data_IF_083369282369
#
_entry.id   IF_083369282369
#
_cell.length_a   1.000
_cell.length_b   1.000
_cell.length_c   1.000
_cell.angle_alpha   90.00
_cell.angle_beta   90.00
_cell.angle_gamma   90.00
#
_symmetry.space_group_name_H-M   'P 1'
#
loop_
_entity.id
_entity.type
_entity.pdbx_description
1 polymer ?
#
# COMPACT_ATOMS: atom_id res chain seq x y z
N UNK A 1 27.50 -0.28 6.75
CA UNK A 1 26.96 0.79 7.77
C UNK A 1 25.46 -0.18 7.75
N UNK A 2 25.14 -0.03 9.12
CA UNK A 2 24.05 -1.42 9.35
C UNK A 2 23.14 -0.34 8.60
N UNK A 3 22.06 -1.22 8.26
CA UNK A 3 20.52 -1.12 7.88
C UNK A 3 19.70 -0.63 9.06
N UNK A 4 19.52 0.88 8.57
CA UNK A 4 18.49 0.98 9.35
C UNK A 4 17.12 1.20 8.96
N UNK A 5 16.65 -0.18 9.70
CA UNK A 5 15.55 -0.56 10.00
C UNK A 5 14.31 0.24 10.33
N UNK A 6 13.92 0.84 9.49
CA UNK A 6 12.59 1.60 9.70
C UNK A 6 11.61 1.63 10.64
N UNK A 7 11.72 2.68 12.11
CA UNK A 7 10.92 1.66 13.09
C UNK A 7 9.62 2.35 12.59
N UNK A 8 8.65 1.29 13.55
CA UNK A 8 7.34 1.44 13.14
C UNK A 8 6.97 2.81 14.26
N UNK A 9 5.95 3.13 13.18
CA UNK A 9 5.26 4.76 14.46
C UNK A 9 4.25 4.36 14.55
N UNK A 10 3.79 4.65 16.14
CA UNK A 10 2.33 4.74 17.13
C UNK A 10 2.40 6.11 17.16
N UNK A 11 1.08 6.64 17.00
CA UNK A 11 0.74 7.87 17.82
C UNK A 11 0.01 7.68 18.62
N UNK A 12 -0.44 8.43 19.71
CA UNK A 12 -1.01 8.20 20.61
C UNK A 12 -1.88 9.98 21.04
N UNK A 13 -3.75 9.36 21.38
CA UNK A 13 -4.26 10.79 21.74
C UNK A 13 -4.63 10.65 22.54
N UNK A 14 -4.66 10.98 23.80
CA UNK A 14 -4.77 10.98 25.48
C UNK A 14 -4.50 12.10 25.92
N UNK A 15 -5.48 12.61 26.86
CA UNK A 15 -5.19 13.72 27.71
C UNK A 15 -4.80 13.80 29.07
N UNK A 16 -4.77 12.20 29.95
CA UNK A 16 -3.76 12.20 30.31
C UNK A 16 -2.70 11.49 30.75
N UNK A 17 -1.80 12.81 31.02
CA UNK A 17 -0.51 12.87 31.23
C UNK A 17 0.44 11.28 31.50
N UNK A 18 -0.08 11.26 32.33
CA UNK A 18 0.72 9.60 33.26
C UNK A 18 0.41 8.55 32.33
N UNK A 19 -0.95 8.54 31.69
CA UNK A 19 -1.45 7.32 30.88
C UNK A 19 -0.14 7.13 29.52
N UNK A 20 0.01 8.53 28.72
CA UNK A 20 0.52 8.93 27.42
C UNK A 20 2.12 8.63 27.76
N UNK A 21 2.51 9.30 29.07
CA UNK A 21 3.96 8.68 29.15
C UNK A 21 4.04 7.54 29.60
N UNK A 22 3.45 6.39 30.15
CA UNK A 22 3.70 5.08 30.54
C UNK A 22 4.03 4.62 29.27
N UNK A 23 2.47 5.03 28.08
CA UNK A 23 2.39 4.23 26.86
C UNK A 23 3.55 4.54 25.96
N UNK A 24 3.80 5.40 26.05
CA UNK A 24 5.15 6.16 25.09
C UNK A 24 6.50 5.64 25.60
N UNK A 25 7.03 5.43 27.16
CA UNK A 25 8.04 5.01 27.61
C UNK A 25 7.39 3.39 26.73
N UNK A 26 6.49 2.58 27.00
CA UNK A 26 6.56 1.15 26.90
C UNK A 26 6.97 1.06 25.64
N UNK A 27 5.87 1.56 24.65
CA UNK A 27 6.42 1.61 23.11
C UNK A 27 7.93 1.52 22.74
N UNK A 28 8.70 2.87 23.29
CA UNK A 28 9.65 3.24 23.01
C UNK A 28 10.38 1.66 23.19
N UNK A 29 10.45 1.62 24.39
CA UNK A 29 11.35 0.16 24.66
C UNK A 29 11.20 -1.14 24.09
N UNK A 30 9.95 -1.04 23.47
CA UNK A 30 9.28 -2.28 22.44
C UNK A 30 10.25 -1.62 20.53
N UNK A 31 10.92 -0.77 20.48
CA UNK A 31 11.28 -0.37 19.24
C UNK A 31 11.09 0.45 18.64
N UNK A 32 9.18 1.10 18.86
CA UNK A 32 8.69 1.91 17.85
C UNK A 32 9.28 3.40 18.22
N UNK A 33 9.01 4.12 17.00
CA UNK A 33 9.07 5.50 17.24
C UNK A 33 7.64 6.17 17.74
N UNK A 34 7.55 7.06 18.94
CA UNK A 34 5.97 7.47 19.09
C UNK A 34 5.77 8.85 19.63
N UNK A 35 4.96 9.34 18.89
CA UNK A 35 4.36 10.83 19.13
C UNK A 35 3.13 11.05 19.75
N UNK A 36 2.73 11.78 20.14
CA UNK A 36 1.59 11.93 21.51
C UNK A 36 0.79 13.24 20.78
N UNK A 37 -0.31 13.51 21.21
CA UNK A 37 -1.30 14.90 21.28
C UNK A 37 -2.00 14.75 22.60
N UNK A 38 -2.23 15.54 23.27
CA UNK A 38 -3.22 15.25 24.77
C UNK A 38 -4.70 15.84 24.20
N UNK A 39 -5.05 16.28 23.20
CA UNK A 39 -6.20 17.50 22.59
C UNK A 39 -6.46 16.58 20.81
N UNK A 40 -7.69 16.66 20.27
CA UNK A 40 -8.07 15.97 19.20
C UNK A 40 -7.72 16.99 18.18
N UNK A 41 -7.80 18.32 18.31
CA UNK A 41 -7.39 19.33 17.29
C UNK A 41 -5.59 18.95 17.12
N UNK A 42 -5.08 19.12 18.03
CA UNK A 42 -3.98 19.11 17.22
C UNK A 42 -3.18 17.23 17.38
N UNK A 43 -4.10 16.25 17.32
CA UNK A 43 -3.72 15.09 17.38
C UNK A 43 -3.89 15.48 15.54
N UNK A 44 -5.23 15.46 15.05
CA UNK A 44 -5.53 15.50 13.49
C UNK A 44 -4.22 16.09 12.36
N UNK A 45 -3.95 17.39 13.23
CA UNK A 45 -2.91 18.18 12.95
C UNK A 45 -1.54 17.01 12.61
N UNK A 46 -1.25 17.01 13.84
CA UNK A 46 0.49 16.03 14.15
C UNK A 46 0.32 14.74 13.39
N UNK A 47 -0.80 14.04 13.14
CA UNK A 47 -0.75 13.01 12.73
C UNK A 47 -0.35 12.91 11.13
N UNK A 48 -0.96 14.63 10.54
CA UNK A 48 -0.92 14.26 9.30
C UNK A 48 0.72 14.45 8.70
N UNK A 49 1.38 15.15 9.87
CA UNK A 49 2.52 15.42 9.42
C UNK A 49 4.04 13.83 10.01
N UNK A 50 3.67 13.50 10.96
CA UNK A 50 4.32 12.50 11.95
C UNK A 50 4.25 11.26 10.38
N UNK A 51 3.13 10.97 10.03
CA UNK A 51 2.09 9.67 9.06
C UNK A 51 2.85 8.62 10.39
N UNK A 52 1.89 8.22 11.11
CA UNK A 52 2.28 6.94 11.92
C UNK A 52 1.44 6.03 10.97
N UNK A 53 2.20 4.71 11.75
CA UNK A 53 1.81 3.48 11.45
C UNK A 53 0.09 2.79 11.69
N UNK A 54 0.05 3.44 12.93
CA UNK A 54 -1.06 3.06 13.72
C UNK A 54 -1.09 4.18 14.60
N UNK A 55 -2.67 4.32 15.02
CA UNK A 55 -3.01 5.43 16.46
C UNK A 55 -3.87 4.49 17.10
N UNK A 56 -3.38 5.21 18.30
CA UNK A 56 -4.28 4.94 19.22
C UNK A 56 -4.82 6.02 20.16
N UNK A 57 -6.35 5.90 20.48
CA UNK A 57 -7.09 7.70 20.12
C UNK A 57 -7.85 6.96 21.32
N UNK A 58 -7.56 8.14 22.09
CA UNK A 58 -8.74 8.24 23.60
C UNK A 58 -10.37 8.61 22.70
N UNK A 59 -11.48 8.14 22.79
CA UNK A 59 -12.73 8.44 22.47
C UNK A 59 -13.14 9.92 23.12
N UNK A 60 -12.64 9.83 24.96
CA UNK A 60 -13.19 11.37 25.72
C UNK A 60 -11.27 12.26 25.32
N UNK A 61 -12.10 13.63 24.63
CA UNK A 61 -10.56 14.26 24.73
C UNK A 61 -11.34 15.58 24.96
N UNK A 62 -10.68 16.53 25.70
CA UNK A 62 -11.37 17.94 26.54
C UNK A 62 -11.78 18.23 25.23
N UNK A 63 -11.87 18.43 24.03
CA UNK A 63 -12.12 19.28 22.79
C UNK A 63 -13.08 18.96 21.82
N UNK A 64 -12.64 17.69 21.45
CA UNK A 64 -13.12 17.17 20.43
C UNK A 64 -13.67 15.63 20.41
N UNK A 65 -14.45 14.74 20.36
CA UNK A 65 -14.47 13.06 20.45
C UNK A 65 -13.52 12.67 19.92
N UNK A 66 -13.12 11.71 20.41
CA UNK A 66 -12.11 10.66 19.51
C UNK A 66 -13.00 10.34 18.24
N UNK A 67 -13.69 9.84 17.92
CA UNK A 67 -15.10 9.36 17.05
C UNK A 67 -14.53 10.52 15.65
N UNK A 68 -14.92 12.13 16.31
CA UNK A 68 -14.87 12.99 14.91
C UNK A 68 -13.59 13.10 14.95
N UNK A 69 -12.21 12.93 15.82
CA UNK A 69 -10.87 13.04 15.14
C UNK A 69 -10.79 11.72 14.04
N UNK A 70 -11.46 10.81 14.48
CA UNK A 70 -11.14 9.31 13.38
C UNK A 70 -11.61 9.63 12.07
N UNK A 71 -13.12 10.64 12.33
CA UNK A 71 -13.86 10.85 11.11
C UNK A 71 -13.34 11.91 10.15
N UNK A 72 -12.62 12.84 10.76
CA UNK A 72 -11.47 13.64 10.16
C UNK A 72 -10.13 13.23 9.60
N UNK A 73 -9.61 12.26 9.87
CA UNK A 73 -8.79 11.31 9.61
C UNK A 73 -8.63 10.38 8.81
N UNK A 74 -10.00 10.07 8.43
CA UNK A 74 -10.89 9.26 7.61
C UNK A 74 -11.50 10.32 6.55
N UNK A 75 -11.67 11.42 6.41
CA UNK A 75 -11.76 12.52 5.35
C UNK A 75 -10.49 12.96 4.62
N UNK A 76 -9.51 12.94 5.09
CA UNK A 76 -8.02 13.12 4.69
C UNK A 76 -7.50 11.96 3.76
N UNK A 77 -7.31 11.98 2.33
CA UNK A 77 -6.57 10.83 1.76
C UNK A 77 -5.36 10.40 2.23
N UNK A 78 -4.25 11.46 2.69
CA UNK A 78 -3.03 10.73 3.59
C UNK A 78 -3.66 10.08 4.79
N UNK A 79 -4.65 10.24 5.62
CA UNK A 79 -4.58 9.26 6.88
C UNK A 79 -5.96 8.81 7.04
N UNK A 80 -6.38 8.21 5.55
CA UNK A 80 -8.12 7.49 5.40
C UNK A 80 -7.43 6.14 6.14
N UNK A 81 -6.62 5.54 5.42
CA UNK A 81 -6.28 4.01 5.59
C UNK A 81 -5.52 3.63 6.75
N UNK A 82 -5.43 4.87 8.02
CA UNK A 82 -4.40 4.97 9.13
C UNK A 82 -4.88 3.93 10.42
N UNK A 83 -4.65 2.52 10.56
CA UNK A 83 -5.41 2.26 11.59
C UNK A 83 -5.62 3.14 12.65
N UNK A 84 -6.95 2.93 13.77
CA UNK A 84 -7.00 3.34 14.53
C UNK A 84 -7.68 2.41 15.71
N UNK A 85 -6.94 2.08 17.09
CA UNK A 85 -7.48 1.47 17.72
C UNK A 85 -7.82 2.54 19.28
N UNK A 86 -9.27 2.23 19.50
CA UNK A 86 -10.11 3.15 20.41
C UNK A 86 -9.90 2.89 21.54
N UNK A 87 -9.38 3.44 22.64
CA UNK A 87 -9.33 3.14 23.85
C UNK A 87 -10.49 3.76 24.36
N UNK A 88 -11.02 3.13 25.54
CA UNK A 88 -12.81 3.89 26.14
C UNK A 88 -12.91 3.32 27.40
N UNK A 89 -13.36 4.15 28.31
CA UNK A 89 -13.93 3.43 29.22
C UNK A 89 -15.18 2.98 29.36
N UNK A 90 -15.99 3.12 28.25
CA UNK A 90 -17.31 2.49 28.23
C UNK A 90 -17.57 1.18 27.69
N UNK A 91 -18.67 0.34 28.21
CA UNK A 91 -18.61 -1.13 27.66
C UNK A 91 -19.74 -1.39 27.08
N UNK A 92 -20.42 -0.19 26.87
CA UNK A 92 -22.04 0.06 26.06
C UNK A 92 -21.99 -0.57 24.33
N UNK A 93 -23.31 -1.44 23.98
CA UNK A 93 -23.07 -2.09 22.99
C UNK A 93 -23.66 -0.40 21.29
N UNK A 94 -23.80 0.30 21.64
CA UNK A 94 -24.02 1.39 20.77
C UNK A 94 -23.04 2.15 20.26
N UNK A 95 -21.68 1.94 21.63
CA UNK A 95 -20.86 2.92 21.19
C UNK A 95 -19.51 2.38 20.26
N UNK A 96 -19.58 0.90 20.33
CA UNK A 96 -18.90 -0.24 19.58
C UNK A 96 -19.38 0.10 18.06
N UNK A 97 -20.94 0.11 17.76
CA UNK A 97 -21.44 0.11 16.05
C UNK A 97 -20.87 1.39 15.58
N UNK A 98 -20.97 2.60 16.33
CA UNK A 98 -20.43 4.19 15.66
C UNK A 98 -19.33 4.09 15.32
N UNK A 99 -17.81 2.76 15.78
CA UNK A 99 -16.68 3.52 15.12
C UNK A 99 -16.75 1.98 14.24
N UNK A 100 -17.54 0.91 14.64
CA UNK A 100 -17.44 0.14 13.24
C UNK A 100 -17.91 0.32 11.73
N UNK A 101 -18.49 1.39 11.99
CA UNK A 101 -19.44 2.23 10.78
C UNK A 101 -18.09 3.27 10.42
N UNK A 102 -16.94 3.57 11.05
CA UNK A 102 -15.94 4.53 10.91
C UNK A 102 -14.86 3.50 10.57
N UNK A 103 -15.14 2.48 10.46
CA UNK A 103 -13.63 1.27 10.03
C UNK A 103 -12.65 1.39 11.12
N UNK A 104 -12.99 1.59 12.17
CA UNK A 104 -11.85 1.31 13.68
C UNK A 104 -11.46 -0.19 13.85
N UNK A 105 -9.92 -0.61 13.98
CA UNK A 105 -9.36 -1.75 13.78
C UNK A 105 -9.82 -2.38 14.95
N UNK A 106 -9.98 -1.74 16.28
CA UNK A 106 -10.12 -2.16 17.42
C UNK A 106 -10.49 -1.62 18.17
N UNK A 107 -11.46 -1.86 19.76
CA UNK A 107 -11.40 -1.22 21.02
C UNK A 107 -11.12 -2.09 22.06
N UNK A 108 -10.31 -1.26 22.83
CA UNK A 108 -10.10 -1.80 24.28
C UNK A 108 -10.60 -0.74 25.53
N UNK A 109 -11.20 -1.43 26.56
CA UNK A 109 -11.39 -0.66 27.28
C UNK A 109 -10.54 -0.63 28.31
N UNK A 110 -10.54 0.82 29.23
CA UNK A 110 -9.53 1.40 30.19
C UNK A 110 -10.87 0.66 31.49
N UNK A 111 -10.21 0.59 32.99
CA UNK A 111 -8.63 -0.05 32.48
C UNK A 111 -8.16 -1.10 31.45
N UNK A 112 -7.07 -1.30 31.33
CA UNK A 112 -6.71 -2.51 30.09
C UNK A 112 -5.53 -2.91 30.91
N UNK A 113 -5.19 -4.26 30.41
CA UNK A 113 -3.64 -4.67 30.68
C UNK A 113 -3.16 -4.19 29.07
N UNK A 114 -1.61 -3.88 29.79
CA UNK A 114 -0.33 -3.77 28.60
C UNK A 114 0.02 -4.48 27.85
N UNK A 115 -0.42 -5.49 27.85
CA UNK A 115 0.38 -7.01 27.37
C UNK A 115 -0.84 -7.21 26.12
N UNK A 116 -2.23 -6.78 26.58
CA UNK A 116 -3.33 -7.13 25.87
C UNK A 116 -3.33 -6.12 24.46
N UNK A 117 -2.82 -4.73 25.40
CA UNK A 117 -3.17 -3.22 24.04
C UNK A 117 -2.10 -4.01 23.48
N UNK A 118 -0.72 -3.92 23.71
CA UNK A 118 0.29 -4.74 22.73
C UNK A 118 0.51 -5.73 21.84
N UNK A 119 -0.51 -6.77 22.35
CA UNK A 119 -0.69 -7.79 21.58
C UNK A 119 -1.58 -7.41 20.01
N UNK A 120 -2.85 -6.45 20.65
CA UNK A 120 -3.77 -5.56 19.37
C UNK A 120 -3.28 -4.64 18.74
N UNK A 121 -1.87 -3.72 19.10
CA UNK A 121 -1.70 -3.01 18.27
C UNK A 121 -0.44 -4.43 17.48
N UNK A 122 0.10 -4.99 17.72
CA UNK A 122 0.66 -5.74 17.55
C UNK A 122 0.03 -6.48 16.09
N UNK A 123 -0.94 -6.87 16.40
CA UNK A 123 -2.07 -7.38 15.58
C UNK A 123 -2.81 -6.37 14.22
N UNK A 124 -3.17 -5.53 14.89
CA UNK A 124 -3.70 -4.60 14.00
C UNK A 124 -2.26 -4.05 13.10
N UNK A 125 -1.32 -3.91 13.21
CA UNK A 125 0.16 -3.42 12.56
C UNK A 125 0.23 -4.79 11.62
N UNK A 126 0.14 -5.41 11.85
CA UNK A 126 0.72 -7.10 11.24
C UNK A 126 -0.57 -6.92 9.90
N UNK A 127 -1.80 -6.60 10.33
CA UNK A 127 -2.94 -7.19 9.40
C UNK A 127 -3.30 -5.78 8.82
N UNK A 128 -2.55 -4.28 8.97
CA UNK A 128 -2.52 -3.54 7.92
C UNK A 128 -1.14 -4.31 7.36
N UNK A 129 -0.15 -4.85 7.51
CA UNK A 129 0.75 -5.64 6.20
C UNK A 129 -0.12 -6.58 5.69
N UNK A 130 -0.81 -7.20 6.51
CA UNK A 130 -0.87 -8.32 5.63
C UNK A 130 -2.63 -8.44 4.59
N UNK A 131 -3.28 -7.52 5.08
CA UNK A 131 -4.02 -6.51 4.05
C UNK A 131 -3.42 -6.07 2.91
N UNK A 132 -2.23 -6.11 3.28
CA UNK A 132 -1.07 -5.52 1.94
C UNK A 132 0.01 -6.64 1.25
N UNK A 133 -1.00 -7.92 1.53
CA UNK A 133 0.09 -9.18 0.52
C UNK A 133 -0.62 -9.51 -0.47
N UNK A 134 -2.09 -9.24 -0.27
CA UNK A 134 -2.88 -9.40 -1.98
C UNK A 134 -3.48 -7.77 -2.45
N UNK A 135 -3.41 -7.58 -3.84
CA UNK A 135 -4.27 -6.34 -3.72
C UNK A 135 -5.60 -6.65 -4.07
N UNK A 136 -6.63 -5.84 -3.12
CA UNK A 136 -8.11 -6.35 -3.43
C UNK A 136 -8.74 -6.09 -4.53
N UNK A 137 -7.84 -5.36 -5.96
CA UNK A 137 -8.74 -5.37 -6.99
C UNK A 137 -8.04 -6.22 -8.19
N UNK A 138 -6.87 -7.10 -8.32
CA UNK A 138 -6.28 -7.81 -9.27
C UNK A 138 -5.46 -8.99 -8.34
N UNK A 139 -5.93 -9.35 -7.00
CA UNK A 139 -5.67 -10.45 -6.35
C UNK A 139 -4.02 -10.79 -6.29
N UNK A 140 -3.39 -10.15 -7.27
CA UNK A 140 -1.97 -9.75 -7.23
C UNK A 140 -1.11 -9.46 -5.94
N UNK A 141 0.09 -10.36 -5.93
CA UNK A 141 0.75 -9.99 -3.96
C UNK A 141 1.61 -8.59 -4.31
N UNK A 142 1.19 -8.23 -3.00
CA UNK A 142 1.77 -6.59 -3.38
C UNK A 142 2.77 -6.32 -1.98
N UNK A 143 3.33 -5.17 -1.96
CA UNK A 143 4.26 -4.52 -0.41
C UNK A 143 4.96 -5.53 -0.55
N UNK A 144 4.85 -6.11 0.87
CA UNK A 144 6.16 -7.16 1.61
C UNK A 144 6.21 -8.83 1.00
N UNK A 145 5.35 -9.02 0.36
CA UNK A 145 5.11 -10.38 -0.20
C UNK A 145 6.04 -10.41 -1.55
N UNK A 146 5.92 -9.09 -2.64
CA UNK A 146 6.37 -9.00 -3.70
C UNK A 146 7.73 -9.13 -3.26
N UNK A 147 7.93 -8.04 -2.07
CA UNK A 147 9.81 -7.57 -2.14
C UNK A 147 10.28 -9.04 -1.77
N UNK A 148 10.14 -9.59 -0.97
CA UNK A 148 10.45 -11.04 -0.27
C UNK A 148 10.68 -12.08 -2.05
N UNK A 149 9.73 -11.84 -2.71
CA UNK A 149 9.71 -12.77 -3.60
C UNK A 149 10.81 -12.48 -4.26
N UNK A 150 11.14 -10.69 -4.95
CA UNK A 150 11.64 -10.12 -5.82
C UNK A 150 12.87 -10.51 -5.44
N UNK A 151 13.58 -10.08 -4.14
CA UNK A 151 14.51 -10.46 -3.16
C UNK A 151 15.39 -12.14 -3.54
N UNK A 152 14.08 -13.33 -3.34
CA UNK A 152 14.37 -14.60 -3.63
C UNK A 152 14.69 -14.74 -5.03
N UNK A 153 14.19 -14.51 -5.61
CA UNK A 153 14.09 -14.27 -7.38
C UNK A 153 15.74 -13.99 -7.94
N UNK A 154 15.91 -12.97 -6.89
CA UNK A 154 17.46 -12.12 -7.91
C UNK A 154 18.80 -12.63 -7.36
N UNK A 155 18.26 -13.35 -6.18
CA UNK A 155 19.29 -14.22 -5.43
C UNK A 155 20.02 -15.24 -6.55
N UNK A 156 19.95 -15.64 -7.73
CA UNK A 156 19.72 -16.56 -8.52
C UNK A 156 20.66 -15.50 -9.93
N UNK A 157 21.38 -16.88 -10.43
CA UNK A 157 22.31 -16.60 -11.27
C UNK A 157 21.29 -16.55 -12.84
N UNK A 158 20.20 -16.78 -12.81
CA UNK A 158 19.19 -16.76 -14.21
C UNK A 158 17.80 -16.07 -13.79
N UNK A 159 17.88 -14.89 -13.55
CA UNK A 159 16.88 -13.87 -13.15
C UNK A 159 16.86 -13.04 -14.77
N UNK A 160 15.43 -12.55 -14.80
CA UNK A 160 14.71 -11.41 -15.71
C UNK A 160 13.36 -10.49 -14.99
N UNK A 161 13.24 -9.66 -14.62
CA UNK A 161 12.70 -8.96 -14.73
C UNK A 161 12.20 -7.99 -16.02
N UNK A 162 10.63 -7.82 -15.52
CA UNK A 162 10.21 -6.75 -16.87
C UNK A 162 9.42 -5.70 -15.75
N UNK A 163 8.86 -4.91 -15.79
CA UNK A 163 8.47 -3.95 -15.06
C UNK A 163 7.19 -3.06 -16.30
N UNK A 164 5.94 -3.40 -15.93
CA UNK A 164 4.81 -2.95 -16.61
C UNK A 164 4.86 -1.31 -15.79
N UNK A 165 4.40 -0.19 -16.52
CA UNK A 165 3.37 0.86 -15.61
C UNK A 165 2.73 1.31 -16.47
N UNK A 166 1.30 1.40 -15.65
CA UNK A 166 0.36 1.91 -16.33
C UNK A 166 -0.05 3.42 -15.86
N UNK A 167 0.52 4.26 -16.64
CA UNK A 167 0.65 6.13 -16.67
C UNK A 167 -1.04 6.47 -16.90
N UNK A 168 -1.69 7.70 -16.65
CA UNK A 168 -2.97 7.78 -16.44
C UNK A 168 -4.31 7.04 -16.09
N UNK A 169 -4.03 5.93 -15.16
CA UNK A 169 -4.85 5.74 -14.69
C UNK A 169 -5.56 6.67 -13.54
N UNK A 170 -5.04 7.44 -12.99
CA UNK A 170 -5.62 8.35 -11.90
C UNK A 170 -6.45 9.28 -12.79
N UNK A 171 -6.25 10.16 -14.35
CA UNK A 171 -6.70 11.15 -15.16
C UNK A 171 -8.02 10.24 -15.12
N UNK A 172 -8.09 9.06 -15.57
CA UNK A 172 -8.87 8.27 -16.11
C UNK A 172 -9.92 7.78 -15.05
N UNK A 173 -9.89 7.27 -13.74
CA UNK A 173 -10.37 7.33 -12.80
C UNK A 173 -11.14 8.46 -12.40
N UNK A 174 -10.75 9.94 -12.44
CA UNK A 174 -11.37 10.93 -12.28
C UNK A 174 -12.10 11.20 -13.03
N UNK A 175 -12.45 10.61 -14.50
CA UNK A 175 -12.78 11.07 -15.33
C UNK A 175 -13.82 10.03 -15.76
N UNK A 176 -14.05 8.57 -15.56
CA UNK A 176 -14.59 7.62 -15.50
C UNK A 176 -15.54 6.69 -14.26
N UNK A 177 -14.32 7.22 -13.24
CA UNK A 177 -15.08 6.45 -11.52
C UNK A 177 -14.00 5.39 -11.42
N UNK A 178 -14.54 5.05 -10.03
CA UNK A 178 -13.27 4.00 -9.90
C UNK A 178 -13.66 2.96 -10.18
N UNK A 179 -15.04 1.95 -10.50
CA UNK A 179 -15.32 1.03 -10.52
C UNK A 179 -14.54 0.78 -12.18
N UNK A 180 -14.64 1.57 -12.98
CA UNK A 180 -13.97 1.81 -14.35
C UNK A 180 -12.52 1.47 -14.17
N UNK A 181 -11.77 2.14 -13.43
CA UNK A 181 -10.17 2.19 -13.34
C UNK A 181 -9.67 1.09 -12.36
N UNK A 182 -10.22 -0.01 -11.72
CA UNK A 182 -10.40 -1.22 -11.13
C UNK A 182 -10.68 -2.18 -12.23
N UNK A 183 -12.01 -1.82 -13.41
CA UNK A 183 -12.18 -3.16 -14.24
C UNK A 183 -10.37 -3.05 -15.46
N UNK A 184 -9.87 -1.54 -15.63
CA UNK A 184 -8.97 -1.77 -16.18
C UNK A 184 -7.96 -2.42 -15.33
N UNK A 185 -7.72 -2.21 -14.09
CA UNK A 185 -6.71 -2.83 -13.34
C UNK A 185 -6.20 -4.31 -13.28
N UNK A 186 -7.87 -5.28 -13.15
CA UNK A 186 -8.22 -5.99 -13.18
C UNK A 186 -7.94 -6.94 -14.58
N UNK A 187 -7.93 -6.12 -15.79
CA UNK A 187 -8.47 -6.49 -16.96
C UNK A 187 -6.48 -6.46 -17.48
N UNK A 188 -5.71 -5.65 -16.83
CA UNK A 188 -4.50 -5.64 -17.11
C UNK A 188 -3.67 -6.63 -16.38
N UNK A 189 -3.47 -7.30 -15.35
CA UNK A 189 -3.58 -8.32 -14.21
C UNK A 189 -3.82 -9.69 -14.69
N UNK A 190 -5.13 -9.62 -15.34
CA UNK A 190 -5.72 -11.00 -16.41
C UNK A 190 -4.47 -10.94 -17.44
N UNK A 191 -4.64 -10.27 -18.21
CA UNK A 191 -3.07 -10.53 -19.59
C UNK A 191 -1.67 -10.79 -18.89
N UNK A 192 -1.89 -9.96 -18.28
CA UNK A 192 0.06 -10.09 -17.60
C UNK A 192 -0.01 -11.59 -16.98
N UNK A 193 -1.08 -12.10 -16.30
CA UNK A 193 -0.76 -13.72 -15.60
C UNK A 193 -1.21 -13.95 -16.66
N UNK A 194 -2.10 -14.20 -18.10
CA UNK A 194 -1.90 -14.72 -19.11
C UNK A 194 -0.42 -14.92 -19.89
N UNK A 195 -0.02 -14.13 -19.81
CA UNK A 195 1.52 -13.58 -20.55
C UNK A 195 2.38 -14.57 -19.91
N UNK A 196 2.38 -14.70 -18.58
CA UNK A 196 3.25 -15.07 -17.73
C UNK A 196 2.96 -17.08 -17.95
N UNK A 197 1.85 -17.57 -17.76
CA UNK A 197 1.50 -18.31 -17.76
C UNK A 197 2.20 -19.22 -18.88
N UNK A 198 2.22 -18.21 -19.96
CA UNK A 198 2.70 -18.91 -21.56
C UNK A 198 3.65 -19.28 -21.50
N UNK A 199 4.71 -18.54 -20.22
CA UNK A 199 6.18 -19.10 -20.28
C UNK A 199 6.83 -20.01 -19.26
N UNK A 200 5.68 -20.45 -18.54
CA UNK A 200 6.12 -21.77 -17.61
C UNK A 200 7.11 -22.48 -17.44
N UNK A 201 7.98 -21.39 -16.29
CA UNK A 201 8.98 -21.48 -15.72
C UNK A 201 8.48 -21.55 -13.61
N UNK A 202 8.83 -22.53 -13.30
CA UNK A 202 8.40 -22.72 -11.59
C UNK A 202 8.49 -21.45 -10.95
N UNK A 203 9.85 -20.51 -11.13
CA UNK A 203 9.88 -19.12 -10.33
C UNK A 203 9.42 -18.18 -10.90
N UNK A 204 8.43 -18.11 -11.88
CA UNK A 204 8.14 -17.21 -12.77
C UNK A 204 6.89 -16.04 -11.38
N UNK A 205 6.48 -15.09 -11.75
CA UNK A 205 5.78 -14.55 -10.58
C UNK A 205 5.49 -13.03 -11.19
N UNK A 206 4.48 -12.82 -10.78
CA UNK A 206 3.74 -11.51 -11.18
C UNK A 206 3.11 -10.90 -9.44
N UNK A 207 2.97 -9.51 -9.74
CA UNK A 207 2.94 -9.14 -8.39
C UNK A 207 2.80 -7.18 -8.70
N UNK A 208 2.47 -6.50 -7.58
CA UNK A 208 2.31 -4.65 -7.54
C UNK A 208 3.93 -4.29 -6.91
N UNK A 209 4.81 -3.75 -7.50
CA UNK A 209 5.81 -3.19 -7.36
C UNK A 209 5.37 -1.72 -6.25
N UNK A 210 4.41 -1.26 -6.87
CA UNK A 210 3.29 0.05 -6.22
C UNK A 210 1.88 0.05 -6.86
N UNK A 211 1.11 1.58 -6.46
CA UNK A 211 0.07 1.74 -7.37
C UNK A 211 -0.09 1.63 -8.56
N UNK A 212 -0.31 0.49 -9.45
CA UNK A 212 -0.39 0.62 -10.79
C UNK A 212 0.54 0.29 -11.63
N UNK A 213 1.42 -0.20 -11.06
CA UNK A 213 2.82 -0.74 -11.61
C UNK A 213 2.94 -1.73 -11.06
N UNK A 214 3.24 -2.92 -12.13
CA UNK A 214 3.58 -4.31 -11.87
C UNK A 214 4.88 -4.80 -12.38
N UNK A 215 5.67 -5.78 -11.80
CA UNK A 215 6.44 -6.79 -12.04
C UNK A 215 6.41 -8.38 -12.29
N UNK A 216 7.09 -8.30 -13.16
CA UNK A 216 7.41 -9.78 -13.42
C UNK A 216 8.37 -10.32 -13.58
N UNK A 217 8.63 -11.00 -12.73
CA UNK A 217 10.04 -12.06 -12.80
C UNK A 217 10.09 -13.38 -13.46
N UNK A 218 10.71 -13.99 -14.16
CA UNK A 218 11.25 -14.57 -15.09
C UNK A 218 12.58 -14.80 -15.54
N UNK A 219 12.76 -16.59 -15.99
CA UNK A 219 14.69 -16.44 -16.29
C UNK A 219 15.12 -15.50 -17.68
N UNK A 220 16.55 -15.41 -17.38
CA UNK A 220 16.81 -14.32 -18.36
C UNK A 220 16.43 -14.43 -19.56
N UNK A 221 16.83 -15.38 -20.17
CA UNK A 221 16.62 -15.50 -21.74
C UNK A 221 14.90 -15.56 -22.15
N UNK A 222 14.21 -15.25 -21.23
CA UNK A 222 12.50 -15.12 -21.38
C UNK A 222 12.16 -13.72 -21.49
N UNK A 223 13.02 -13.06 -20.90
CA UNK A 223 12.50 -11.95 -20.47
C UNK A 223 12.32 -10.56 -21.16
N UNK A 224 13.11 -10.81 -22.19
CA UNK A 224 12.90 -10.27 -23.69
C UNK A 224 11.65 -10.00 -24.35
N UNK A 225 11.28 -11.79 -24.35
CA UNK A 225 10.38 -11.90 -25.38
C UNK A 225 8.77 -11.85 -24.35
N UNK A 226 9.08 -12.30 -23.22
CA UNK A 226 8.00 -11.76 -22.07
C UNK A 226 7.50 -10.24 -22.24
N UNK A 227 8.64 -9.06 -22.22
CA UNK A 227 8.56 -7.88 -22.09
C UNK A 227 7.40 -7.35 -23.09
N UNK A 228 8.36 -7.66 -24.42
CA UNK A 228 7.57 -7.11 -25.88
C UNK A 228 5.82 -7.53 -25.89
N UNK A 229 5.84 -9.17 -25.28
CA UNK A 229 4.40 -9.35 -25.70
C UNK A 229 3.70 -8.37 -24.72
N UNK A 230 4.08 -8.43 -23.23
CA UNK A 230 3.80 -7.80 -22.17
C UNK A 230 3.22 -6.26 -23.37
N UNK A 231 4.18 -5.81 -23.48
CA UNK A 231 3.75 -4.19 -24.45
C UNK A 231 3.06 -4.24 -25.60
N UNK A 232 3.32 -5.10 -26.53
CA UNK A 232 2.21 -5.74 -27.55
C UNK A 232 1.11 -5.86 -27.15
N UNK A 233 0.86 -6.57 -26.30
CA UNK A 233 -0.97 -7.22 -25.83
C UNK A 233 -1.50 -5.90 -25.49
N UNK A 234 -0.59 -5.04 -23.96
CA UNK A 234 -1.42 -4.29 -23.38
C UNK A 234 -1.36 -2.78 -24.19
N UNK A 235 -0.66 -2.38 -25.18
CA UNK A 235 -0.70 -1.60 -26.25
C UNK A 235 -2.11 -1.62 -27.20
N UNK A 236 -2.27 -2.81 -27.61
CA UNK A 236 -3.38 -3.05 -28.47
C UNK A 236 -4.65 -3.05 -27.31
N UNK A 237 -4.57 -3.27 -26.23
CA UNK A 237 -6.04 -3.53 -25.26
C UNK A 237 -6.31 -1.91 -24.91
N UNK A 238 -5.54 -0.75 -24.63
CA UNK A 238 -5.73 0.58 -24.35
C UNK A 238 -7.07 1.28 -24.73
N UNK A 239 -6.90 1.27 -26.19
CA UNK A 239 -8.31 2.25 -26.40
C UNK A 239 -9.84 1.46 -26.25
N UNK A 240 -9.67 0.39 -26.04
CA UNK A 240 -10.96 -0.78 -25.60
C UNK A 240 -11.66 0.03 -23.95
N UNK A 241 -10.62 0.21 -23.13
CA UNK A 241 -10.97 0.78 -21.85
C UNK A 241 -11.95 1.43 -21.84
N UNK A 242 -11.72 2.97 -22.52
CA UNK A 242 -12.78 3.90 -22.95
C UNK A 242 -13.76 3.43 -23.64
N UNK A 243 -15.22 4.20 -23.27
CA UNK A 243 -16.32 3.81 -24.08
C UNK A 243 -16.24 4.42 -25.44
N UNK A 244 -16.84 3.48 -26.11
CA UNK A 244 -16.72 3.13 -27.42
C UNK A 244 -17.02 4.80 -28.33
N UNK A 245 -18.13 5.29 -27.94
CA UNK A 245 -17.55 6.79 -28.40
C UNK A 245 -16.85 7.80 -28.31
N UNK A 246 -16.15 7.41 -27.16
CA UNK A 246 -14.94 8.39 -27.11
C UNK A 246 -13.23 7.78 -27.49
N UNK A 247 -13.30 6.51 -27.94
CA UNK A 247 -12.20 5.66 -28.75
C UNK A 247 -11.71 7.52 -29.56
N UNK A 248 -11.85 7.62 -30.58
CA UNK A 248 -11.68 8.38 -31.65
C UNK A 248 -10.60 9.77 -30.77
N UNK A 249 -11.28 10.37 -29.52
CA UNK A 249 -10.97 11.34 -29.32
C UNK A 249 -9.56 10.78 -28.47
N UNK A 250 -8.89 9.84 -27.95
CA UNK A 250 -8.00 9.16 -26.83
C UNK A 250 -6.57 9.84 -27.75
N UNK A 251 -6.42 10.08 -28.80
CA UNK A 251 -5.27 10.73 -29.70
C UNK A 251 -5.36 11.85 -29.77
N UNK A 252 -6.05 12.51 -29.17
CA UNK A 252 -6.18 13.70 -28.74
C UNK A 252 -6.36 14.80 -27.29
N UNK A 253 -6.10 13.76 -26.43
CA UNK A 253 -6.02 13.69 -25.14
C UNK A 253 -4.02 13.79 -24.92
N UNK A 254 -3.82 14.68 -24.16
CA UNK A 254 -2.38 14.90 -23.66
C UNK A 254 -2.17 13.10 -23.34
N UNK A 255 -0.65 12.92 -23.19
CA UNK A 255 -0.32 11.75 -22.56
C UNK A 255 -0.24 11.24 -21.13
N UNK A 256 -0.42 12.43 -20.57
CA UNK A 256 -1.13 12.71 -18.91
C UNK A 256 -2.19 12.21 -18.91
N UNK A 257 -3.14 12.34 -19.57
CA UNK A 257 -4.29 12.36 -19.26
C UNK A 257 -5.29 11.36 -19.64
N UNK A 258 -4.21 10.41 -20.91
CA UNK A 258 -5.07 9.22 -20.48
C UNK A 258 -4.00 7.63 -20.82
N UNK A 259 -4.57 7.11 -20.60
CA UNK A 259 -3.77 5.42 -20.23
C UNK A 259 -2.97 5.30 -21.23
N UNK A 260 -1.53 5.14 -20.55
CA UNK A 260 -0.54 4.73 -21.91
C UNK A 260 0.18 3.54 -20.58
N UNK A 261 1.06 2.97 -21.78
CA UNK A 261 1.70 1.75 -20.67
C UNK A 261 3.22 1.70 -21.30
N UNK A 262 3.77 1.66 -20.23
CA UNK A 262 5.61 1.75 -20.73
C UNK A 262 6.20 0.34 -19.77
N UNK A 263 6.87 -0.09 -20.67
CA UNK A 263 7.69 -2.04 -20.41
C UNK A 263 8.60 -1.59 -20.61
N UNK A 264 9.65 -1.84 -19.23
CA UNK A 264 11.30 -2.03 -19.29
C UNK A 264 11.16 -3.35 -18.65
N UNK A 265 12.58 -3.78 -18.99
CA UNK A 265 13.05 -4.84 -18.65
C UNK A 265 14.60 -5.23 -18.30
N UNK A 266 14.78 -6.30 -17.68
CA UNK A 266 16.52 -5.98 -17.39
C UNK A 266 16.72 -7.58 -16.96
N UNK A 267 17.69 -7.83 -17.20
CA UNK A 267 18.65 -9.55 -17.03
C UNK A 267 19.78 -9.70 -16.00
N UNK A 268 19.54 -10.57 -15.38
CA UNK A 268 20.85 -11.51 -15.14
C UNK A 268 22.20 -11.59 -15.93
N UNK A 269 21.60 -11.33 -17.12
CA UNK A 269 23.07 -10.80 -18.49
C UNK A 269 23.07 -9.86 -18.75
N UNK A 270 22.26 -8.66 -18.25
CA UNK A 270 22.83 -7.29 -18.71
C UNK A 270 23.10 -6.45 -17.57
N UNK A 271 23.14 -7.10 -16.48
CA UNK A 271 22.98 -6.24 -15.31
C UNK A 271 23.46 -7.15 -14.30
N UNK A 272 24.53 -6.28 -13.45
CA UNK A 272 25.32 -7.13 -12.39
C UNK A 272 24.50 -6.34 -11.17
N UNK A 273 24.00 -6.96 -10.05
CA UNK A 273 23.21 -6.68 -8.78
C UNK A 273 23.79 -6.65 -7.95
N UNK A 274 24.32 -5.05 -7.23
CA UNK A 274 24.18 -4.85 -6.29
C UNK A 274 23.90 -4.57 -5.07
N UNK A 275 22.54 -3.74 -4.89
CA UNK A 275 21.31 -3.94 -4.29
C UNK A 275 20.33 -3.58 -5.02
N UNK A 276 19.00 -3.56 -3.82
CA UNK A 276 17.66 -3.98 -4.55
C UNK A 276 17.48 -2.49 -4.87
N UNK A 277 17.63 -1.07 -4.41
CA UNK A 277 17.42 0.32 -4.77
C UNK A 277 18.17 0.69 -5.77
N UNK A 278 19.23 0.07 -6.07
CA UNK A 278 19.83 -0.08 -7.34
C UNK A 278 19.12 -0.45 -8.52
N UNK A 279 18.84 -1.47 -8.52
CA UNK A 279 17.99 -2.54 -9.05
C UNK A 279 17.02 -1.68 -9.72
N UNK A 280 16.06 -1.78 -8.94
CA UNK A 280 14.86 -1.15 -8.91
C UNK A 280 14.65 0.54 -9.60
N UNK A 281 15.81 1.40 -9.50
CA UNK A 281 15.99 2.29 -9.88
C UNK A 281 16.28 2.29 -11.46
N UNK A 282 17.47 1.64 -11.68
CA UNK A 282 17.80 1.03 -13.05
C UNK A 282 16.56 0.11 -13.65
N UNK A 283 16.01 -0.68 -13.10
CA UNK A 283 14.21 -1.46 -13.37
C UNK A 283 13.61 0.20 -14.14
N UNK A 284 13.15 0.70 -13.21
CA UNK A 284 12.08 2.10 -13.42
C UNK A 284 12.70 3.03 -14.16
N UNK A 285 13.78 3.38 -14.62
CA UNK A 285 14.40 4.44 -15.27
C UNK A 285 15.13 4.09 -16.98
N UNK A 286 15.07 2.53 -17.38
CA UNK A 286 15.16 1.73 -18.21
C UNK A 286 17.16 1.71 -18.11
N UNK A 287 17.41 0.66 -18.21
CA UNK A 287 18.78 0.65 -18.91
C UNK A 287 19.34 1.19 -19.79
#
# INVERSE_FOLDING_TARGET
MADEQKKLKIFIVEDDADLSDMLTAYFQVQGYQVAFAGRGEEAVQKISDFMPDIAMLDIRLPDIDGYEVCRRLRANRRTQDLPVIFLTEKREQTDKLAGLELGAVDYITKPFDIQELRLRVRNALRRTSRSSMMNPVTGLPEGSAMRERLETAVQGMNWGLVLVQMQGLNAFRDSYGFVAADDVSRAVALMLTNAVQETSHADDFLGHLDTGDYVLVTSASECSKLARRCDMRLQASVPYFYPALERHRIKDMGITDRLNVHVTFLSSNDYEYTDMDSLLRTLVNGA
#
